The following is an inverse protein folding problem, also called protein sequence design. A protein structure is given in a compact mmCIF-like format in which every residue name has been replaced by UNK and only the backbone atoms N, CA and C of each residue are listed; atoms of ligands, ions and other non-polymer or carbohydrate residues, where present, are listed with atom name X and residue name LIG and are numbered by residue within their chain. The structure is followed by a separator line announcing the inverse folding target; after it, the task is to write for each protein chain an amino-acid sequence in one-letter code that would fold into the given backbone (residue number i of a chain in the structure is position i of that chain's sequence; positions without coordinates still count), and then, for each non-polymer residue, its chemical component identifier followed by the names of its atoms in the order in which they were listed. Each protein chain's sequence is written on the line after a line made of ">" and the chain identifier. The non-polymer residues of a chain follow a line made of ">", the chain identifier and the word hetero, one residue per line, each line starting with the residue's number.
data_IF_190580541440
#
_entry.id   IF_190580541440
#
_cell.length_a   1.000
_cell.length_b   1.000
_cell.length_c   1.000
_cell.angle_alpha   90.00
_cell.angle_beta   90.00
_cell.angle_gamma   90.00
#
_symmetry.space_group_name_H-M   'P 1'
#
loop_
_entity.id
_entity.type
_entity.pdbx_description
1 polymer ?
#
# COMPACT_ATOMS: atom_id res chain seq x y z
N UNK A 1 7.40 3.98 2.85
CA UNK A 1 6.52 3.61 1.64
C UNK A 1 5.60 2.40 2.41
N UNK A 2 6.78 1.59 2.86
CA UNK A 2 6.13 0.17 3.32
C UNK A 2 4.82 0.65 4.70
N UNK A 3 4.76 1.31 5.05
CA UNK A 3 3.87 1.69 6.10
C UNK A 3 2.23 2.05 5.18
N UNK A 4 2.55 3.34 4.47
CA UNK A 4 1.29 4.03 4.00
C UNK A 4 0.98 2.72 2.71
N UNK A 5 1.66 1.79 2.32
CA UNK A 5 1.29 0.85 1.00
C UNK A 5 0.77 -0.06 2.01
N UNK A 6 0.79 -0.79 3.44
CA UNK A 6 0.31 -1.38 4.22
C UNK A 6 -1.40 -1.21 4.51
N UNK A 7 -0.89 -0.16 5.13
CA UNK A 7 -2.10 0.72 6.06
C UNK A 7 -2.92 0.57 4.74
N UNK A 8 -2.57 1.18 3.19
CA UNK A 8 -3.57 1.26 2.26
C UNK A 8 -4.52 0.10 1.64
N UNK A 9 -3.52 -1.72 1.96
CA UNK A 9 -4.16 -2.72 1.88
C UNK A 9 -4.74 -3.13 3.11
N UNK A 10 -5.03 -2.34 4.19
CA UNK A 10 -5.69 -2.82 5.42
C UNK A 10 -7.10 -1.70 5.53
N UNK A 11 -7.00 -1.17 4.87
CA UNK A 11 -8.42 -0.16 4.80
C UNK A 11 -9.19 -0.45 3.36
N UNK A 12 -8.27 -0.71 2.37
CA UNK A 12 -9.23 -1.80 1.22
C UNK A 12 -9.57 -2.83 1.72
N UNK A 13 -8.85 -3.76 2.34
CA UNK A 13 -9.89 -5.37 3.10
C UNK A 13 -11.04 -4.96 4.19
N UNK A 14 -10.91 -3.91 4.88
CA UNK A 14 -11.90 -3.40 5.81
C UNK A 14 -13.03 -3.17 5.04
N UNK A 15 -12.80 -1.94 4.01
CA UNK A 15 -14.14 -1.48 2.99
C UNK A 15 -14.43 -2.69 2.29
N UNK A 16 -13.84 -3.70 1.72
CA UNK A 16 -14.49 -4.94 1.49
C UNK A 16 -15.70 -5.71 2.38
N UNK A 17 -14.87 -6.17 3.23
CA UNK A 17 -15.49 -6.80 4.41
C UNK A 17 -16.78 -6.41 4.80
N UNK A 18 -16.87 -4.83 5.31
CA UNK A 18 -18.20 -4.01 5.44
C UNK A 18 -19.08 -4.11 4.22
N UNK A 19 -18.78 -4.02 2.48
CA UNK A 19 -19.66 -3.98 1.59
C UNK A 19 -19.99 -5.06 1.53
N UNK A 20 -19.09 -6.63 1.82
CA UNK A 20 -19.57 -8.02 1.55
C UNK A 20 -20.74 -8.11 3.06
N UNK A 21 -20.56 -7.86 4.02
CA UNK A 21 -20.79 -8.32 5.55
C UNK A 21 -20.07 -9.35 5.86
N UNK A 22 -19.09 -9.20 5.58
CA UNK A 22 -18.20 -10.50 6.12
C UNK A 22 -16.78 -10.67 6.97
N UNK A 23 -16.44 -11.35 7.80
CA UNK A 23 -15.16 -10.88 8.86
C UNK A 23 -14.08 -10.39 8.08
N UNK A 24 -13.60 -9.67 9.05
CA UNK A 24 -12.37 -9.00 7.94
C UNK A 24 -11.21 -9.64 8.55
N UNK A 25 -10.85 -10.66 8.55
CA UNK A 25 -10.00 -11.71 8.65
C UNK A 25 -8.66 -11.39 7.77
N UNK A 26 -8.78 -10.87 6.42
CA UNK A 26 -7.46 -10.73 5.45
C UNK A 26 -6.76 -9.51 5.99
N UNK A 27 -7.16 -8.37 7.05
CA UNK A 27 -6.28 -7.12 7.03
C UNK A 27 -4.68 -7.50 8.17
N UNK A 28 -5.19 -8.69 9.57
CA UNK A 28 -4.29 -8.90 9.70
C UNK A 28 -3.03 -8.50 9.40
N UNK A 29 -2.40 -9.49 8.47
CA UNK A 29 -0.97 -9.59 7.80
C UNK A 29 -0.89 -8.02 7.49
N UNK A 30 -1.52 -7.23 6.87
CA UNK A 30 -1.33 -5.99 6.25
C UNK A 30 -1.19 -5.31 7.40
N UNK A 31 -1.98 -5.18 9.10
CA UNK A 31 -1.55 -4.60 10.02
C UNK A 31 -0.07 -5.04 10.92
N UNK A 32 -0.10 -6.35 10.27
CA UNK A 32 1.21 -6.46 11.47
C UNK A 32 2.52 -6.41 10.33
N UNK A 33 2.62 -6.25 9.56
CA UNK A 33 3.54 -5.63 8.59
C UNK A 33 3.35 -4.07 8.85
N UNK A 34 2.53 -3.24 8.63
CA UNK A 34 2.33 -1.62 8.83
C UNK A 34 3.13 -1.46 10.23
N UNK A 35 2.70 -2.40 11.33
CA UNK A 35 3.72 -2.21 12.51
C UNK A 35 5.08 -2.51 12.66
N UNK A 36 5.46 -3.43 12.10
CA UNK A 36 7.19 -3.93 11.80
C UNK A 36 7.55 -2.64 10.99
N UNK A 37 7.14 -2.24 10.00
CA UNK A 37 7.27 -1.08 9.39
C UNK A 37 7.62 0.46 10.47
N UNK A 38 6.55 0.10 11.14
CA UNK A 38 6.63 1.86 12.31
C UNK A 38 7.82 1.47 13.33
N UNK A 39 7.60 0.12 13.30
CA UNK A 39 9.03 -0.34 14.80
C UNK A 39 10.64 0.38 13.93
N UNK A 40 10.58 -0.43 12.99
CA UNK A 40 11.48 -0.24 12.09
C UNK A 40 12.35 1.68 12.28
N UNK A 41 11.37 2.21 11.35
CA UNK A 41 11.62 3.89 11.22
C UNK A 41 11.63 4.12 12.87
N UNK A 42 10.81 3.75 13.87
CA UNK A 42 11.32 3.99 15.04
C UNK A 42 12.47 3.98 15.65
N UNK A 43 12.85 2.33 15.65
CA UNK A 43 13.98 2.61 16.11
C UNK A 43 15.14 3.38 14.93
N UNK A 44 15.42 3.70 13.65
CA UNK A 44 16.19 4.46 13.18
C UNK A 44 16.17 5.55 13.38
N UNK A 45 15.15 6.11 14.07
CA UNK A 45 15.02 7.89 14.69
C UNK A 45 15.81 8.03 15.59
N UNK A 46 15.61 7.00 16.32
CA UNK A 46 16.55 6.85 17.92
C UNK A 46 17.54 6.45 17.62
N UNK A 47 18.46 6.51 16.47
CA UNK A 47 19.77 5.93 16.40
C UNK A 47 20.62 7.25 16.35
N UNK A 48 21.77 7.48 17.23
CA UNK A 48 22.46 8.20 17.34
C UNK A 48 23.23 8.89 15.86
N UNK A 49 23.74 7.54 15.14
CA UNK A 49 24.49 7.56 13.68
C UNK A 49 23.38 8.43 12.70
N UNK A 50 21.91 8.65 12.56
CA UNK A 50 21.75 9.32 11.88
C UNK A 50 21.46 11.16 12.17
N UNK A 51 22.15 11.33 13.61
CA UNK A 51 21.48 12.62 14.09
C UNK A 51 23.60 13.55 13.54
N UNK A 52 24.25 12.35 13.73
CA UNK A 52 25.57 12.79 13.65
C UNK A 52 26.02 13.61 11.91
N UNK A 53 25.01 13.29 11.31
CA UNK A 53 25.75 13.50 9.92
C UNK A 53 24.62 14.19 9.13
N UNK A 54 23.47 14.49 9.68
CA UNK A 54 22.09 15.00 9.26
C UNK A 54 22.08 16.53 9.74
N UNK A 55 21.82 17.55 8.57
CA UNK A 55 21.81 19.30 9.04
C UNK A 55 20.19 19.12 9.93
N UNK A 56 19.61 19.89 10.69
CA UNK A 56 18.50 20.31 11.45
C UNK A 56 17.23 20.11 10.84
N UNK A 57 17.24 21.58 9.45
CA UNK A 57 16.64 21.88 8.54
C UNK A 57 16.32 20.48 7.42
N UNK A 58 17.15 19.51 7.91
CA UNK A 58 16.39 18.28 7.03
C UNK A 58 15.98 17.30 7.93
N UNK A 59 16.63 17.28 9.57
CA UNK A 59 15.97 16.41 10.40
C UNK A 59 14.75 16.07 10.78
N UNK A 60 14.34 17.40 10.92
CA UNK A 60 13.05 18.30 11.83
C UNK A 60 11.93 17.62 11.08
N UNK A 61 11.99 18.08 9.74
CA UNK A 61 11.12 17.39 8.85
C UNK A 61 11.11 15.98 8.47
N UNK A 62 11.87 15.44 8.30
CA UNK A 62 12.42 13.71 8.06
C UNK A 62 11.56 13.00 9.14
N UNK A 63 11.67 13.76 10.61
CA UNK A 63 11.56 13.56 11.62
C UNK A 63 9.95 13.26 11.70
N UNK A 64 9.49 14.89 11.26
CA UNK A 64 8.04 14.88 11.39
C UNK A 64 6.40 14.18 10.46
N UNK A 65 7.60 13.87 9.24
CA UNK A 65 6.76 12.98 8.17
C UNK A 65 6.52 11.62 9.00
N UNK A 66 7.89 11.09 9.56
CA UNK A 66 8.33 9.74 10.16
C UNK A 66 7.28 9.53 11.32
N UNK A 67 7.21 10.58 12.37
CA UNK A 67 5.67 10.73 13.38
C UNK A 67 5.02 10.64 12.64
N UNK A 68 4.15 11.17 11.77
CA UNK A 68 3.10 11.29 10.80
C UNK A 68 2.77 9.79 10.46
N UNK A 69 3.72 9.17 9.70
CA UNK A 69 3.45 8.06 9.23
C UNK A 69 3.53 7.05 10.64
N UNK A 70 3.51 7.25 11.80
CA UNK A 70 3.42 6.63 12.54
C UNK A 70 2.25 6.61 13.08
N UNK A 71 1.42 7.57 13.34
CA UNK A 71 0.43 8.09 13.31
C UNK A 71 -0.88 7.36 12.25
N UNK A 72 -0.33 7.49 11.16
CA UNK A 72 -1.08 6.64 10.26
C UNK A 72 -1.12 5.10 10.14
N UNK A 73 -0.53 4.49 10.80
CA UNK A 73 -0.28 3.24 11.54
C UNK A 73 -1.22 2.77 12.02
N UNK A 74 -0.85 3.39 13.48
CA UNK A 74 -2.27 3.54 14.44
C UNK A 74 -3.55 4.17 14.77
N UNK A 75 -3.50 4.87 14.10
CA UNK A 75 -5.23 5.14 13.14
C UNK A 75 -5.90 3.96 12.33
N UNK A 76 -4.78 3.29 11.20
CA UNK A 76 -5.46 2.32 10.69
C UNK A 76 -5.17 1.39 11.63
N UNK A 77 -4.75 0.51 12.48
CA UNK A 77 -5.31 -0.23 13.44
C UNK A 77 -6.30 0.28 14.27
N UNK A 78 -7.03 1.08 14.64
CA UNK A 78 -8.09 1.60 15.48
C UNK A 78 -9.39 1.37 14.54
N UNK A 79 -9.30 1.92 13.48
CA UNK A 79 -10.23 1.26 12.35
C UNK A 79 -10.23 0.06 12.37
N UNK A 80 -9.36 -0.63 11.84
CA UNK A 80 -9.36 -2.16 11.98
C UNK A 80 -10.26 -3.08 13.03
N UNK A 81 -9.92 -2.22 14.45
CA UNK A 81 -10.22 -2.75 15.56
C UNK A 81 -12.10 -2.54 15.59
N UNK A 82 -12.49 -0.99 15.16
CA UNK A 82 -13.50 -0.51 15.27
C UNK A 82 -14.44 -1.84 13.91
N UNK A 83 -13.94 -1.92 13.04
CA UNK A 83 -14.76 -2.40 11.74
C UNK A 83 -14.76 -4.34 12.75
N UNK A 84 -13.71 -4.54 12.99
CA UNK A 84 -14.10 -6.46 13.75
C UNK A 84 -14.96 -5.84 15.03
N UNK A 85 -15.12 -4.67 15.83
CA UNK A 85 -16.36 -4.94 16.79
C UNK A 85 -17.56 -4.63 16.10
N UNK A 86 -17.65 -3.60 15.15
CA UNK A 86 -18.97 -3.68 14.00
C UNK A 86 -19.37 -4.85 13.63
N UNK A 87 -18.23 -5.45 12.71
CA UNK A 87 -18.34 -6.99 12.46
C UNK A 87 -19.54 -8.20 13.26
N UNK A 88 -18.33 -7.81 14.41
CA UNK A 88 -19.24 -8.88 15.81
C UNK A 88 -20.91 -8.35 16.16
N UNK A 89 -21.25 -7.28 16.37
CA UNK A 89 -22.28 -6.69 16.32
C UNK A 89 -23.20 -7.36 15.48
N UNK A 90 -22.90 -6.77 14.25
CA UNK A 90 -23.73 -6.83 12.95
C UNK A 90 -23.85 -8.14 12.61
N UNK A 91 -23.08 -9.15 13.23
CA UNK A 91 -22.59 -10.82 13.05
C UNK A 91 -22.73 -10.70 11.37
N UNK A 92 -21.53 -10.07 10.98
CA UNK A 92 -20.77 -10.34 9.63
C UNK A 92 -20.66 -12.23 9.31
N UNK A 93 -21.26 -12.36 8.25
CA UNK A 93 -20.79 -14.11 7.57
C UNK A 93 -19.07 -14.05 7.53
N UNK A 94 -18.94 -15.25 7.97
CA UNK A 94 -17.30 -15.87 7.81
C UNK A 94 -17.50 -15.88 6.33
N UNK A 95 -16.21 -15.40 5.56
CA UNK A 95 -16.32 -15.66 4.02
C UNK A 95 -16.00 -17.07 3.49
N UNK A 96 -16.97 -17.37 2.54
CA UNK A 96 -16.48 -19.02 2.33
C UNK A 96 -14.95 -18.92 1.42
N UNK A 97 -14.10 -19.75 2.04
CA UNK A 97 -13.33 -20.31 1.06
C UNK A 97 -13.28 -20.76 -0.23
N UNK A 98 -13.04 -19.33 -1.04
CA UNK A 98 -13.42 -19.57 -2.21
C UNK A 98 -14.12 -18.81 -3.27
N UNK A 99 -14.26 -17.42 -2.79
CA UNK A 99 -15.03 -16.00 -2.92
C UNK A 99 -14.08 -15.13 -2.99
N UNK A 100 -12.38 -15.71 -3.53
CA UNK A 100 -11.28 -14.84 -3.99
C UNK A 100 -12.26 -13.04 -5.14
N UNK A 101 -12.81 -12.54 -4.45
CA UNK A 101 -12.87 -11.66 -5.93
C UNK A 101 -11.45 -11.14 -6.58
N UNK A 102 -11.54 -11.84 -7.52
CA UNK A 102 -10.31 -11.78 -8.81
C UNK A 102 -10.94 -10.00 -9.09
N UNK A 103 -10.25 -9.11 -8.73
CA UNK A 103 -10.11 -7.82 -9.29
C UNK A 103 -9.51 -8.21 -10.81
N UNK A 104 -10.22 -8.02 -11.75
CA UNK A 104 -10.56 -8.43 -13.11
C UNK A 104 -9.27 -7.39 -13.36
N UNK A 105 -8.04 -8.13 -13.66
CA UNK A 105 -6.82 -7.98 -14.70
C UNK A 105 -7.40 -8.95 -15.59
N UNK A 106 -8.14 -7.89 -16.67
CA UNK A 106 -8.20 -8.23 -18.39
C UNK A 106 -6.68 -7.73 -18.58
N UNK A 107 -5.66 -8.25 -19.17
CA UNK A 107 -5.93 -9.16 -20.22
C UNK A 107 -4.85 -10.34 -20.59
N UNK A 108 -4.59 -11.29 -20.98
CA UNK A 108 -3.83 -12.06 -20.87
C UNK A 108 -2.80 -12.35 -22.26
N UNK A 109 -1.87 -12.70 -22.12
CA UNK A 109 -1.15 -14.24 -22.13
C UNK A 109 -0.85 -14.70 -24.09
N UNK A 110 -0.05 -14.88 -24.32
CA UNK A 110 0.97 -16.03 -24.22
C UNK A 110 2.35 -15.83 -25.42
N UNK A 111 3.71 -16.36 -24.89
CA UNK A 111 4.52 -16.59 -25.32
C UNK A 111 4.44 -17.54 -26.92
N UNK A 112 5.30 -17.10 -28.14
CA UNK A 112 5.13 -17.72 -28.87
C UNK A 112 6.60 -17.70 -29.90
N UNK A 113 7.43 -18.58 -29.82
CA UNK A 113 8.73 -18.09 -30.69
C UNK A 113 8.70 -18.48 -32.38
N UNK A 114 8.44 -17.48 -33.00
CA UNK A 114 8.97 -17.66 -34.61
C UNK A 114 9.69 -16.43 -35.29
N UNK A 115 10.46 -16.77 -35.58
CA UNK A 115 11.90 -15.34 -36.19
C UNK A 115 10.93 -15.26 -37.37
N UNK A 116 10.60 -13.85 -37.80
CA UNK A 116 10.86 -13.44 -39.25
C UNK A 116 10.39 -12.09 -38.98
N UNK A 117 11.09 -11.21 -39.29
CA UNK A 117 10.89 -9.65 -39.77
C UNK A 117 10.23 -9.22 -41.08
N UNK A 118 9.78 -8.31 -41.05
CA UNK A 118 9.92 -7.60 -42.15
C UNK A 118 9.50 -5.92 -41.86
N UNK A 119 10.40 -4.92 -42.12
CA UNK A 119 10.38 -3.42 -41.93
C UNK A 119 8.29 -2.93 -42.27
N UNK A 120 8.06 -2.19 -41.29
CA UNK A 120 7.41 -1.07 -41.57
C UNK A 120 7.62 0.21 -40.61
N UNK A 121 8.25 1.39 -41.27
CA UNK A 121 8.64 2.28 -40.47
C UNK A 121 7.06 2.86 -40.27
N UNK A 122 7.44 3.66 -38.71
CA UNK A 122 6.00 4.47 -38.34
C UNK A 122 7.07 5.70 -38.38
N UNK A 123 6.92 7.18 -38.79
CA UNK A 123 7.77 7.78 -38.85
C UNK A 123 7.45 8.70 -37.55
N UNK A 124 8.77 9.17 -36.53
CA UNK A 124 8.56 9.83 -35.02
C UNK A 124 8.36 11.35 -35.70
N UNK A 125 6.89 11.97 -34.72
CA UNK A 125 6.43 13.12 -35.29
C UNK A 125 7.14 14.10 -33.88
N UNK A 126 8.20 14.92 -34.38
CA UNK A 126 9.42 15.76 -33.47
C UNK A 126 8.31 17.30 -33.34
N UNK A 127 7.90 17.52 -32.17
CA UNK A 127 7.18 18.94 -32.43
C UNK A 127 8.57 19.90 -31.79
N UNK A 128 8.39 20.94 -32.66
CA UNK A 128 9.53 22.28 -31.75
C UNK A 128 9.06 22.94 -31.09
N UNK A 129 9.53 22.56 -29.85
CA UNK A 129 9.48 23.89 -29.06
C UNK A 129 9.81 25.10 -29.35
N UNK A 130 9.04 26.28 -29.49
CA UNK A 130 8.90 27.50 -29.70
C UNK A 130 9.58 28.56 -28.54
N UNK A 131 10.70 28.58 -28.15
CA UNK A 131 11.14 29.62 -27.04
C UNK A 131 10.31 30.95 -27.66
N UNK A 132 9.45 31.30 -26.78
CA UNK A 132 9.11 33.14 -27.03
C UNK A 132 9.93 33.72 -26.31
#
# INVERSE_FOLDING_TARGET
>A
MEMSMESGKVLRKLVSSIREMTQPTQAEIHIHNSKAAAKKLKASLKSSRVWENCDLLTLVPAATIGSLLIDVVDCTEKIAEAVQELASLAHFKRAKPGMVSVVKSEAAVQSGKEKVQPNIGIPFVTIPISTG
#
